data_IF_784414823624
#
_entry.id   IF_784414823624
#
_cell.length_a   1.000
_cell.length_b   1.000
_cell.length_c   1.000
_cell.angle_alpha   90.00
_cell.angle_beta   90.00
_cell.angle_gamma   90.00
#
_symmetry.space_group_name_H-M   'P 1'
#
loop_
_entity.id
_entity.type
_entity.pdbx_description
1 polymer ?
#
# COMPACT_ATOMS: atom_id res chain seq x y z
N UNK A 1 26.84 -7.29 -55.01
CA UNK A 1 27.03 -6.47 -54.37
C UNK A 1 25.77 -5.45 -53.90
N UNK A 2 25.46 -5.60 -52.76
CA UNK A 2 24.34 -4.79 -52.01
C UNK A 2 24.17 -3.03 -52.67
N UNK A 3 23.19 -2.85 -52.94
CA UNK A 3 22.90 -0.86 -53.38
C UNK A 3 22.54 -0.17 -52.10
N UNK A 4 22.56 1.02 -51.99
CA UNK A 4 22.11 2.18 -51.14
C UNK A 4 20.82 1.95 -50.48
N UNK A 5 20.27 1.64 -51.65
CA UNK A 5 18.42 1.31 -51.90
C UNK A 5 17.96 0.11 -50.78
N UNK A 6 19.10 -0.86 -50.97
CA UNK A 6 18.75 -2.65 -50.24
C UNK A 6 18.93 -2.34 -48.86
N UNK A 7 20.16 -0.80 -48.57
CA UNK A 7 20.42 -0.82 -47.09
C UNK A 7 19.83 -0.10 -46.57
N UNK A 8 18.89 1.12 -46.79
CA UNK A 8 17.67 1.86 -46.25
C UNK A 8 16.55 0.74 -46.40
N UNK A 9 16.08 0.02 -47.28
CA UNK A 9 14.85 -0.78 -47.11
C UNK A 9 15.40 -1.86 -46.17
N UNK A 10 16.77 -2.68 -45.58
CA UNK A 10 16.85 -3.31 -44.50
C UNK A 10 16.85 -2.41 -42.92
N UNK A 11 18.21 -1.35 -43.17
CA UNK A 11 17.42 -0.36 -41.97
C UNK A 11 16.37 -0.20 -41.12
N UNK A 12 15.15 -0.23 -42.35
CA UNK A 12 13.58 0.57 -42.06
C UNK A 12 12.92 -0.81 -41.51
N UNK A 13 13.30 -2.10 -41.66
CA UNK A 13 12.66 -3.15 -41.81
C UNK A 13 13.13 -3.65 -39.69
N UNK A 14 14.50 -3.16 -39.69
CA UNK A 14 15.42 -3.24 -38.42
C UNK A 14 14.57 -2.24 -37.54
N UNK A 15 14.39 -1.49 -37.89
CA UNK A 15 13.72 -0.46 -36.97
C UNK A 15 12.45 -0.61 -36.67
N UNK A 16 11.31 -0.96 -37.42
CA UNK A 16 10.12 -1.64 -36.94
C UNK A 16 10.01 -2.78 -36.34
N UNK A 17 10.85 -3.96 -36.60
CA UNK A 17 11.27 -5.04 -35.41
C UNK A 17 11.47 -4.75 -34.41
N UNK A 18 12.46 -4.10 -33.90
CA UNK A 18 13.02 -3.34 -32.86
C UNK A 18 12.08 -2.83 -31.91
N UNK A 19 11.23 -2.43 -32.70
CA UNK A 19 10.07 -1.36 -32.16
C UNK A 19 8.70 -2.48 -31.58
N UNK A 20 8.91 -4.15 -32.15
CA UNK A 20 7.93 -5.15 -31.62
C UNK A 20 7.04 -5.25 -32.59
N UNK A 21 7.07 -4.55 -34.06
CA UNK A 21 6.42 -5.38 -35.22
C UNK A 21 6.15 -6.61 -35.68
N UNK A 22 4.91 -7.09 -35.82
CA UNK A 22 5.00 -8.44 -36.53
C UNK A 22 5.44 -8.06 -37.90
N UNK A 23 6.44 -9.16 -38.63
CA UNK A 23 6.87 -9.53 -40.02
C UNK A 23 6.01 -9.48 -41.11
N UNK A 24 5.00 -9.37 -40.93
CA UNK A 24 3.67 -8.96 -41.42
C UNK A 24 3.16 -7.69 -41.38
N UNK A 25 3.11 -6.92 -40.51
CA UNK A 25 3.13 -5.70 -39.96
C UNK A 25 4.33 -4.87 -41.14
N UNK A 26 5.47 -5.05 -40.90
CA UNK A 26 6.50 -4.83 -41.37
C UNK A 26 6.32 -4.69 -42.88
N UNK A 27 6.11 -6.01 -43.46
CA UNK A 27 6.11 -6.38 -44.84
C UNK A 27 4.95 -4.93 -45.71
N UNK A 28 3.72 -5.10 -44.91
CA UNK A 28 2.64 -3.93 -45.29
C UNK A 28 3.37 -2.74 -45.60
N UNK A 29 4.11 -2.19 -44.67
CA UNK A 29 4.26 -1.10 -43.93
C UNK A 29 5.53 -0.65 -45.70
N UNK A 30 6.32 -1.95 -45.52
CA UNK A 30 7.07 -1.38 -46.76
C UNK A 30 6.60 -1.68 -48.26
N UNK A 31 5.45 -2.29 -48.68
CA UNK A 31 4.92 -2.44 -49.61
C UNK A 31 4.25 -1.39 -50.07
N UNK A 32 3.91 -0.13 -48.74
CA UNK A 32 3.00 1.05 -49.11
C UNK A 32 2.16 1.07 -49.07
N UNK A 33 1.48 -0.26 -48.49
CA UNK A 33 0.00 -0.88 -48.60
C UNK A 33 -0.88 -0.03 -47.24
N UNK A 34 0.01 0.55 -46.56
CA UNK A 34 -0.08 1.22 -45.10
C UNK A 34 0.37 3.10 -45.02
N UNK A 35 -0.56 4.06 -45.43
CA UNK A 35 -0.77 4.95 -44.86
C UNK A 35 0.53 5.96 -43.84
N UNK A 36 1.09 7.13 -44.16
CA UNK A 36 1.74 7.52 -43.17
C UNK A 36 1.18 8.06 -42.04
N UNK A 37 -0.48 8.25 -41.90
CA UNK A 37 -1.04 8.54 -40.61
C UNK A 37 -1.63 7.30 -40.30
N UNK A 38 -1.61 5.68 -40.63
CA UNK A 38 -1.87 5.49 -39.86
C UNK A 38 -0.49 4.37 -39.59
N UNK A 39 0.55 4.46 -40.09
CA UNK A 39 1.59 4.34 -39.58
C UNK A 39 2.20 4.59 -38.49
N UNK A 40 1.17 6.18 -38.00
CA UNK A 40 1.36 6.88 -36.75
C UNK A 40 0.66 6.55 -35.75
N UNK A 41 -0.59 5.95 -36.27
CA UNK A 41 -1.90 5.35 -35.46
C UNK A 41 -0.93 4.14 -34.55
N UNK A 42 -0.42 3.36 -35.82
CA UNK A 42 0.08 2.03 -35.19
C UNK A 42 1.36 2.34 -34.19
N UNK A 43 2.35 3.03 -34.21
CA UNK A 43 3.43 3.70 -33.27
C UNK A 43 2.92 4.10 -31.99
N UNK A 44 1.42 4.53 -31.80
CA UNK A 44 1.20 5.57 -31.26
C UNK A 44 0.53 4.49 -29.64
N UNK A 45 -0.45 3.28 -30.44
CA UNK A 45 -0.83 2.15 -30.13
C UNK A 45 0.50 1.12 -29.13
N UNK A 46 1.38 1.47 -29.91
CA UNK A 46 2.59 0.14 -29.70
C UNK A 46 3.73 1.02 -28.62
N UNK A 47 3.51 2.20 -28.13
CA UNK A 47 3.87 3.29 -27.47
C UNK A 47 3.40 3.08 -26.13
N UNK A 48 1.79 3.11 -26.48
CA UNK A 48 0.98 2.63 -24.98
C UNK A 48 0.99 1.73 -24.85
N UNK A 49 0.75 0.59 -25.34
CA UNK A 49 1.16 -0.91 -25.04
C UNK A 49 2.62 -0.95 -24.24
N UNK A 50 3.47 -0.62 -24.60
CA UNK A 50 4.98 -0.75 -24.01
C UNK A 50 4.99 -0.03 -23.20
N UNK A 51 4.73 1.13 -22.53
CA UNK A 51 4.05 1.79 -21.27
C UNK A 51 3.62 1.24 -20.37
N UNK A 52 2.33 0.68 -20.67
CA UNK A 52 1.80 -0.14 -20.05
C UNK A 52 2.52 -1.96 -19.36
N UNK A 53 3.32 -2.08 -20.24
CA UNK A 53 3.98 -3.10 -19.79
C UNK A 53 4.98 -3.24 -19.24
N UNK A 54 5.61 -1.74 -19.16
CA UNK A 54 6.46 -1.03 -18.06
C UNK A 54 6.48 -0.96 -16.90
N UNK A 55 5.43 -0.05 -16.89
CA UNK A 55 4.35 0.11 -15.35
C UNK A 55 4.09 -1.37 -14.81
N UNK A 56 3.32 -2.59 -15.43
CA UNK A 56 3.25 -3.68 -14.91
C UNK A 56 4.45 -4.28 -14.55
N UNK A 57 6.11 -4.18 -15.36
CA UNK A 57 6.88 -4.90 -15.08
C UNK A 57 7.52 -4.30 -13.86
N UNK A 58 7.30 -2.97 -13.80
CA UNK A 58 8.23 -2.10 -12.47
C UNK A 58 7.17 -2.13 -10.81
N UNK A 59 5.94 -2.81 -11.08
CA UNK A 59 5.36 -3.03 -10.44
C UNK A 59 5.20 -4.32 -9.84
N UNK A 60 5.63 -5.57 -10.70
CA UNK A 60 6.19 -6.75 -10.20
C UNK A 60 7.70 -6.88 -9.27
N UNK A 61 8.26 -5.66 -10.30
CA UNK A 61 9.83 -5.25 -9.54
C UNK A 61 9.80 -5.07 -8.12
N UNK A 62 9.25 -4.31 -8.07
CA UNK A 62 8.61 -3.76 -6.47
C UNK A 62 8.40 -4.85 -5.38
N UNK A 63 6.91 -5.75 -5.80
CA UNK A 63 7.15 -6.80 -5.11
C UNK A 63 8.20 -7.76 -4.77
N UNK A 64 8.95 -7.88 -5.74
CA UNK A 64 9.94 -8.96 -5.76
C UNK A 64 10.99 -8.71 -4.94
N UNK A 65 11.52 -7.36 -4.70
CA UNK A 65 12.20 -6.06 -4.13
C UNK A 65 11.87 -6.25 -2.55
N UNK A 66 10.73 -6.15 -2.44
CA UNK A 66 9.99 -6.26 -1.27
C UNK A 66 9.63 -7.41 -0.85
N UNK A 67 9.42 -8.40 -1.59
CA UNK A 67 9.95 -10.09 -0.56
C UNK A 67 11.45 -10.23 -0.20
N UNK A 68 12.14 -9.76 -1.43
CA UNK A 68 14.16 -10.01 -1.12
C UNK A 68 14.18 -8.90 0.51
N UNK A 69 13.70 -8.02 0.13
CA UNK A 69 13.40 -6.86 1.64
C UNK A 69 12.93 -7.51 2.65
N UNK A 70 12.04 -8.90 2.54
CA UNK A 70 11.52 -9.84 3.73
C UNK A 70 12.10 -10.22 3.87
N UNK A 71 12.99 -11.55 2.81
CA UNK A 71 13.80 -12.41 3.25
C UNK A 71 15.09 -11.92 4.04
N UNK A 72 15.63 -11.11 3.59
CA UNK A 72 16.90 -10.13 4.35
C UNK A 72 17.22 -10.13 5.53
N UNK A 73 15.06 -9.41 6.03
CA UNK A 73 15.08 -9.31 7.21
C UNK A 73 14.77 -10.22 8.05
N UNK A 74 13.86 -11.47 7.23
CA UNK A 74 13.61 -12.71 7.53
C UNK A 74 15.31 -13.27 8.22
N UNK A 75 16.35 -12.83 8.04
CA UNK A 75 17.33 -13.77 8.16
C UNK A 75 17.78 -12.53 9.85
N UNK A 76 17.67 -11.39 10.04
CA UNK A 76 17.97 -10.48 10.60
C UNK A 76 16.96 -9.82 11.84
N UNK A 77 15.56 -10.45 12.28
CA UNK A 77 14.76 -10.04 13.22
C UNK A 77 14.56 -11.32 13.99
N UNK A 78 15.58 -11.70 15.07
CA UNK A 78 15.36 -12.69 16.02
C UNK A 78 14.12 -12.50 16.77
N UNK A 79 13.57 -13.46 16.68
CA UNK A 79 12.15 -13.24 17.72
C UNK A 79 12.66 -12.11 19.31
N UNK A 80 14.00 -11.86 19.79
CA UNK A 80 14.45 -11.25 20.51
C UNK A 80 14.20 -9.59 20.50
N UNK A 81 13.28 -9.04 19.43
CA UNK A 81 12.85 -7.94 18.99
C UNK A 81 11.12 -7.86 20.06
N UNK A 82 10.59 -8.62 20.15
CA UNK A 82 9.25 -8.74 20.97
C UNK A 82 9.57 -8.82 22.53
N UNK A 83 9.63 -7.21 22.79
CA UNK A 83 9.63 -6.89 24.59
C UNK A 83 8.22 -7.06 25.03
N UNK A 84 8.40 -7.65 26.27
CA UNK A 84 7.38 -7.37 27.02
C UNK A 84 7.33 -5.94 27.85
N UNK A 85 6.47 -5.18 27.77
CA UNK A 85 6.22 -3.38 28.75
C UNK A 85 4.71 -3.43 29.06
N UNK A 86 4.80 -2.65 30.35
CA UNK A 86 3.34 -2.33 30.60
C UNK A 86 3.19 -1.20 29.91
N UNK A 87 2.04 -0.45 29.44
CA UNK A 87 1.54 0.37 28.61
C UNK A 87 0.30 0.99 29.37
N UNK A 88 1.00 1.98 29.80
CA UNK A 88 -0.52 3.42 30.35
C UNK A 88 -1.34 3.18 30.35
N UNK A 89 -2.36 3.88 31.49
CA UNK A 89 -3.64 4.08 31.02
C UNK A 89 -3.48 5.47 30.46
N UNK A 90 -4.62 6.01 29.13
CA UNK A 90 -4.01 6.74 28.22
C UNK A 90 -5.56 7.74 27.89
N UNK A 91 -5.74 8.62 27.73
CA UNK A 91 -7.25 8.91 26.91
C UNK A 91 -6.62 8.94 25.27
N UNK A 92 -8.06 8.69 24.70
CA UNK A 92 -7.83 8.42 23.21
C UNK A 92 -9.29 9.38 22.58
N UNK A 93 -9.13 10.15 21.62
CA UNK A 93 -10.00 10.56 20.91
C UNK A 93 -10.08 9.49 19.64
N UNK A 94 -11.34 9.09 19.84
CA UNK A 94 -11.40 8.21 18.42
C UNK A 94 -12.47 8.28 17.53
N UNK A 95 -12.30 8.05 16.27
CA UNK A 95 -13.61 7.64 15.11
C UNK A 95 -13.58 6.00 15.04
N UNK A 96 -14.33 5.22 14.81
CA UNK A 96 -14.86 3.89 14.27
C UNK A 96 -15.35 3.76 13.24
N UNK A 97 -14.78 2.95 12.26
CA UNK A 97 -15.11 2.29 10.92
C UNK A 97 -15.07 0.89 10.97
N UNK A 98 -15.68 -0.17 10.12
CA UNK A 98 -15.71 -1.35 9.69
C UNK A 98 -14.52 -1.67 8.44
N UNK A 99 -14.06 -2.83 8.62
CA UNK A 99 -13.28 -3.05 7.43
C UNK A 99 -13.87 -5.00 7.52
N UNK A 100 -13.29 -5.29 6.31
CA UNK A 100 -14.18 -6.64 6.25
C UNK A 100 -13.20 -7.78 6.76
N UNK A 101 -12.03 -7.67 6.61
CA UNK A 101 -11.04 -8.30 7.33
C UNK A 101 -10.03 -7.29 7.79
N UNK A 102 -8.61 -8.40 8.35
CA UNK A 102 -7.60 -7.63 8.77
C UNK A 102 -6.76 -7.38 7.41
N UNK A 103 -7.07 -8.07 6.36
CA UNK A 103 -6.12 -7.45 5.45
C UNK A 103 -5.97 -6.22 5.41
N UNK A 104 -4.66 -5.43 4.39
CA UNK A 104 -4.49 -4.19 4.07
C UNK A 104 -5.26 -3.83 3.02
N UNK A 105 -5.43 -4.22 2.05
CA UNK A 105 -6.49 -3.91 0.97
C UNK A 105 -7.73 -3.58 1.58
N UNK A 106 -8.02 -4.18 2.98
CA UNK A 106 -9.67 -3.73 3.38
C UNK A 106 -9.26 -2.82 4.68
N UNK A 107 -8.38 -2.73 5.36
CA UNK A 107 -7.78 -1.72 6.31
C UNK A 107 -7.80 -0.76 6.34
N UNK A 108 -6.38 -0.52 4.89
CA UNK A 108 -5.96 0.81 4.52
C UNK A 108 -7.66 1.35 4.13
N UNK A 109 -8.48 1.06 2.90
CA UNK A 109 -9.24 2.16 2.67
C UNK A 109 -10.24 2.87 3.83
N UNK A 110 -10.35 2.09 4.98
CA UNK A 110 -10.75 2.55 6.25
C UNK A 110 -10.02 3.18 7.21
N UNK A 111 -9.06 3.07 7.76
CA UNK A 111 -7.98 3.51 8.23
C UNK A 111 -7.92 5.18 8.09
N UNK A 112 -7.19 5.41 6.82
CA UNK A 112 -7.10 6.76 6.24
C UNK A 112 -8.14 7.33 6.39
N UNK A 113 -9.35 7.40 5.62
CA UNK A 113 -10.29 8.80 5.68
C UNK A 113 -10.41 8.71 7.28
N UNK A 114 -10.59 7.61 8.03
CA UNK A 114 -10.85 8.31 9.85
C UNK A 114 -10.05 9.10 10.05
N UNK A 115 -8.62 8.78 9.92
CA UNK A 115 -7.75 10.00 10.66
C UNK A 115 -7.84 11.23 9.96
N UNK A 116 -7.63 11.27 8.52
CA UNK A 116 -8.30 12.39 7.75
C UNK A 116 -9.22 13.34 8.29
N UNK A 117 -10.30 12.82 8.79
CA UNK A 117 -11.39 13.36 9.12
C UNK A 117 -11.41 13.71 11.00
N UNK A 118 -10.40 12.86 11.69
CA UNK A 118 -10.58 12.72 13.24
C UNK A 118 -10.10 14.04 13.33
N UNK A 119 -8.64 14.20 12.69
CA UNK A 119 -8.10 15.69 13.17
C UNK A 119 -8.86 17.03 12.88
N UNK A 120 -9.52 17.60 12.16
CA UNK A 120 -10.50 18.44 11.25
C UNK A 120 -11.29 18.59 12.63
N UNK A 121 -12.09 17.80 13.00
CA UNK A 121 -13.10 17.24 13.67
C UNK A 121 -12.70 18.12 15.29
N UNK A 122 -11.53 17.31 15.65
CA UNK A 122 -10.97 17.68 17.12
C UNK A 122 -10.73 19.10 16.93
N UNK A 123 -10.03 19.33 16.09
CA UNK A 123 -9.31 21.13 15.97
C UNK A 123 -10.36 22.21 15.55
N UNK A 124 -11.90 21.80 15.40
CA UNK A 124 -12.96 22.27 15.24
C UNK A 124 -13.75 22.37 16.68
N UNK A 125 -13.13 21.31 17.09
CA UNK A 125 -14.07 21.23 18.80
C UNK A 125 -13.36 21.81 19.83
N UNK A 126 -11.91 22.62 19.47
CA UNK A 126 -10.85 22.81 20.77
C UNK A 126 -10.09 22.11 21.07
N UNK A 127 -9.95 20.36 20.83
CA UNK A 127 -9.36 19.68 21.50
C UNK A 127 -8.12 19.15 20.70
N UNK A 128 -7.29 19.46 22.08
CA UNK A 128 -5.51 19.50 21.22
C UNK A 128 -5.00 17.67 21.12
N UNK A 129 -4.38 16.91 20.29
CA UNK A 129 -3.76 16.07 20.02
C UNK A 129 -2.75 16.48 21.48
N UNK A 130 -2.29 14.97 22.17
CA UNK A 130 -1.11 15.47 22.92
C UNK A 130 0.15 14.33 22.99
N UNK A 131 0.34 13.44 22.23
CA UNK A 131 1.07 12.65 21.40
C UNK A 131 0.47 11.49 20.44
N UNK A 132 1.01 10.68 20.07
CA UNK A 132 0.81 9.42 18.74
C UNK A 132 -0.47 9.20 18.61
N UNK A 133 -0.68 9.07 17.35
CA UNK A 133 -1.92 7.84 17.06
C UNK A 133 -1.87 6.86 17.12
N UNK A 134 -3.35 6.06 17.97
CA UNK A 134 -3.65 4.70 18.11
C UNK A 134 -4.30 4.51 17.61
N UNK A 135 -4.35 3.01 16.88
CA UNK A 135 -4.80 2.14 16.06
C UNK A 135 -4.83 1.65 16.72
N UNK A 136 -6.73 1.18 16.64
CA UNK A 136 -7.06 -0.57 17.46
C UNK A 136 -7.93 -1.21 16.18
N UNK A 137 -8.14 -2.77 17.06
CA UNK A 137 -8.84 -3.31 16.12
C UNK A 137 -9.49 -4.34 16.54
N UNK A 138 -10.46 -4.73 16.87
CA UNK A 138 -11.29 -5.25 17.53
C UNK A 138 -12.22 -6.37 16.68
N UNK A 139 -12.71 -7.67 16.83
CA UNK A 139 -13.44 -8.04 15.94
C UNK A 139 -15.03 -7.86 16.00
N UNK A 140 -15.80 -7.81 15.06
CA UNK A 140 -17.27 -7.06 15.03
C UNK A 140 -18.08 -8.37 16.24
N UNK A 141 -18.74 -8.04 17.06
CA UNK A 141 -19.91 -8.83 17.73
C UNK A 141 -21.02 -9.06 16.81
N UNK A 142 -20.58 -10.54 16.65
CA UNK A 142 -21.50 -11.24 15.55
C UNK A 142 -20.61 -11.90 14.33
N UNK A 143 -19.59 -11.64 14.54
CA UNK A 143 -18.18 -12.15 13.18
C UNK A 143 -18.88 -11.15 11.77
N UNK A 144 -17.70 -11.34 10.94
CA UNK A 144 -17.82 -10.82 9.64
C UNK A 144 -17.40 -9.73 9.31
N UNK A 145 -16.76 -8.90 10.23
CA UNK A 145 -15.89 -7.90 9.76
C UNK A 145 -15.01 -7.37 11.07
N UNK A 146 -14.01 -6.08 11.36
CA UNK A 146 -13.25 -5.63 11.84
C UNK A 146 -13.70 -4.42 12.42
N UNK A 147 -13.79 -3.72 13.37
CA UNK A 147 -13.90 -2.77 13.92
C UNK A 147 -12.43 -2.13 14.37
N UNK A 148 -12.29 -1.24 13.28
CA UNK A 148 -11.32 0.06 12.92
C UNK A 148 -10.96 1.12 14.29
N UNK A 149 -10.73 1.38 15.07
CA UNK A 149 -10.65 2.68 16.34
C UNK A 149 -9.17 3.26 15.81
N UNK A 150 -9.93 4.65 15.42
CA UNK A 150 -8.50 5.15 14.95
C UNK A 150 -8.26 6.32 15.66
N UNK A 151 -7.40 6.95 16.75
CA UNK A 151 -7.39 7.84 17.86
C UNK A 151 -6.07 7.99 18.29
N UNK A 152 -6.54 9.12 18.64
CA UNK A 152 -5.64 10.08 19.28
C UNK A 152 -5.41 10.68 20.60
N UNK A 153 -3.99 10.69 21.04
CA UNK A 153 -3.88 10.81 22.25
C UNK A 153 -4.53 12.18 22.93
N UNK A 154 -5.42 12.25 23.92
CA UNK A 154 -5.72 13.62 24.70
C UNK A 154 -5.51 13.79 26.02
N UNK A 155 -5.77 14.67 26.32
CA UNK A 155 -5.83 15.30 28.34
C UNK A 155 -7.48 15.90 28.34
N UNK A 156 -8.64 15.38 27.03
CA UNK A 156 -10.45 15.61 27.50
C UNK A 156 -10.52 15.02 28.45
N UNK A 157 -11.74 15.47 28.94
CA UNK A 157 -12.72 14.16 29.73
C UNK A 157 -13.14 13.46 28.57
N UNK A 158 -13.13 11.88 29.32
CA UNK A 158 -14.11 10.91 28.57
C UNK A 158 -15.20 11.72 27.73
N UNK A 159 -15.81 10.84 27.13
CA UNK A 159 -17.29 11.49 26.87
C UNK A 159 -17.30 11.74 24.97
N UNK A 160 -18.41 11.98 24.99
CA UNK A 160 -18.56 12.30 23.52
C UNK A 160 -17.72 13.90 23.25
N UNK A 161 -17.28 14.16 21.71
CA UNK A 161 -16.86 15.22 21.52
C UNK A 161 -17.34 16.09 20.54
N UNK A 162 -18.45 17.05 21.79
CA UNK A 162 -19.76 17.00 20.81
C UNK A 162 -21.20 16.51 19.99
N UNK A 163 -21.44 16.78 18.69
CA UNK A 163 -21.76 16.00 18.00
C UNK A 163 -21.05 15.61 16.97
N UNK A 164 -20.07 15.85 16.63
CA UNK A 164 -18.80 15.26 15.73
C UNK A 164 -18.51 13.62 15.33
N UNK A 165 -19.56 12.83 16.56
CA UNK A 165 -19.42 11.50 16.29
C UNK A 165 -17.90 10.78 16.80
N UNK A 166 -16.92 11.87 17.19
CA UNK A 166 -15.80 11.24 17.80
C UNK A 166 -15.82 11.55 19.50
N UNK A 167 -15.50 10.80 19.94
CA UNK A 167 -15.48 10.33 21.31
C UNK A 167 -14.24 10.23 21.94
N UNK A 168 -13.95 10.37 23.18
CA UNK A 168 -12.93 10.44 24.19
C UNK A 168 -12.77 8.83 25.09
N UNK A 169 -12.43 8.11 24.83
CA UNK A 169 -12.79 6.88 25.77
C UNK A 169 -10.91 6.84 26.65
N UNK A 170 -11.41 6.23 27.63
CA UNK A 170 -10.19 5.76 29.04
C UNK A 170 -9.68 4.57 28.07
N UNK A 171 -8.30 3.91 28.24
CA UNK A 171 -7.79 2.83 27.44
C UNK A 171 -7.07 2.40 28.75
N UNK A 172 -7.18 0.92 29.31
CA UNK A 172 -6.54 1.07 30.97
C UNK A 172 -5.05 0.80 30.72
N UNK A 173 -4.56 0.38 31.73
CA UNK A 173 -2.83 0.09 31.69
C UNK A 173 -3.34 -1.33 31.31
N UNK A 174 -2.24 -2.04 30.86
CA UNK A 174 -2.29 -3.44 30.59
C UNK A 174 -0.30 -3.65 30.07
N UNK A 175 -0.30 -4.89 30.58
CA UNK A 175 1.25 -5.53 30.06
C UNK A 175 0.68 -5.89 28.49
N UNK A 176 1.73 -5.56 27.36
CA UNK A 176 2.14 -5.94 26.26
C UNK A 176 3.04 -6.73 25.59
N UNK A 177 2.93 -7.65 24.72
CA UNK A 177 4.36 -8.16 23.79
C UNK A 177 4.46 -6.86 22.49
N UNK A 178 5.13 -6.01 22.35
CA UNK A 178 5.54 -5.46 21.40
C UNK A 178 6.79 -5.60 20.67
N UNK A 179 6.39 -5.05 19.19
CA UNK A 179 7.07 -5.58 18.55
C UNK A 179 7.42 -4.01 17.38
N UNK A 180 8.68 -3.53 17.21
CA UNK A 180 9.01 -2.01 16.55
C UNK A 180 9.46 -2.39 14.88
N UNK A 181 8.39 -1.98 14.37
CA UNK A 181 8.54 -1.99 12.60
C UNK A 181 8.89 -0.81 12.20
N UNK A 182 10.05 -1.56 11.21
CA UNK A 182 10.37 -0.11 10.45
C UNK A 182 10.52 -0.25 9.14
N UNK A 183 9.57 0.44 8.50
CA UNK A 183 9.66 0.75 7.48
C UNK A 183 7.77 1.43 7.13
N UNK A 184 7.57 1.27 5.33
CA UNK A 184 6.23 1.48 5.26
C UNK A 184 4.96 0.50 5.75
N UNK A 185 4.10 1.68 5.79
CA UNK A 185 2.96 0.26 6.42
C UNK A 185 1.94 -0.67 5.69
N UNK A 186 2.44 -0.89 4.09
CA UNK A 186 2.27 -1.78 3.82
C UNK A 186 2.93 -3.25 3.78
N UNK A 187 4.25 -2.84 4.06
CA UNK A 187 4.68 -3.96 5.15
C UNK A 187 5.27 -4.71 5.74
N UNK A 188 3.85 -4.06 7.13
CA UNK A 188 3.61 -5.10 8.34
C UNK A 188 3.17 -5.83 8.65
N UNK A 189 2.41 -6.78 7.99
CA UNK A 189 1.88 -8.20 7.86
C UNK A 189 2.84 -9.24 8.83
N UNK A 190 4.64 -8.93 8.01
CA UNK A 190 5.61 -10.01 9.12
C UNK A 190 5.82 -9.45 9.90
N UNK A 191 5.72 -8.48 10.44
CA UNK A 191 5.99 -7.70 11.88
C UNK A 191 4.64 -8.70 13.00
N UNK A 192 3.74 -7.88 12.32
CA UNK A 192 2.42 -8.77 12.94
C UNK A 192 2.28 -10.56 12.75
N UNK A 193 2.55 -11.10 11.82
CA UNK A 193 2.45 -12.67 12.11
C UNK A 193 3.62 -13.09 13.01
N UNK A 194 5.07 -12.47 12.91
CA UNK A 194 5.77 -12.93 14.17
C UNK A 194 5.80 -12.03 15.26
N UNK A 195 5.01 -11.43 15.91
CA UNK A 195 4.13 -11.08 16.83
C UNK A 195 3.01 -12.31 17.49
N UNK A 196 2.07 -12.36 16.38
CA UNK A 196 1.58 -13.78 16.84
C UNK A 196 2.12 -14.92 17.38
N UNK A 197 3.08 -15.55 16.43
CA UNK A 197 3.90 -16.36 16.86
C UNK A 197 4.68 -16.42 18.27
N UNK A 198 5.04 -15.31 18.61
CA UNK A 198 5.51 -14.94 19.78
C UNK A 198 4.65 -15.43 21.05
N UNK A 199 3.68 -14.55 20.56
CA UNK A 199 2.30 -14.72 21.51
C UNK A 199 1.80 -16.07 21.71
N UNK A 200 1.86 -16.89 20.61
CA UNK A 200 1.76 -18.33 21.05
C UNK A 200 2.49 -19.44 21.38
N UNK A 201 4.02 -18.64 20.90
CA UNK A 201 4.95 -19.54 22.00
C UNK A 201 5.31 -19.18 23.57
N UNK A 202 5.15 -18.31 24.16
CA UNK A 202 4.97 -17.30 25.25
C UNK A 202 3.70 -17.20 25.91
N UNK A 203 2.25 -17.54 25.49
CA UNK A 203 1.51 -17.05 26.44
C UNK A 203 0.79 -18.74 27.12
#
# INVERSE_FOLDING_TARGET
>A
LYGAAQLARLNRIIALKDLGFTLQQVGAVLDEQVGPEELRGMLRLRRAELAEAAAAATARLARVEARLRSIESEGHMPADDVVIKTVPAVRVAELTGTAASYQPEDIGPVIGPLYERLFPLLEAAGVRPTGPGIARYEDEPGGGGIVVHAGVTVSGPVGAVGDTGVRVVELPAFEAAAIVHRGAMDDVLPAAHTLARWLEANG
#
